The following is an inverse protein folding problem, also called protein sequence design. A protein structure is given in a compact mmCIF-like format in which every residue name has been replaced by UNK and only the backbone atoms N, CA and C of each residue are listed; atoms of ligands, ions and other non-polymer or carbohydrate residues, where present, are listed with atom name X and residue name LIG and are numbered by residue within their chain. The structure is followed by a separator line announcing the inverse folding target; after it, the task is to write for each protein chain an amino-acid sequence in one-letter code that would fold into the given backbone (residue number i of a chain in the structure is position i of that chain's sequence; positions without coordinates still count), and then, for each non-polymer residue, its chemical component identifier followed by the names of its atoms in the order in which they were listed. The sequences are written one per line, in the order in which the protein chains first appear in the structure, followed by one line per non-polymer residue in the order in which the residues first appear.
data_IF_783504505018
#
_entry.id   IF_783504505018
#
_cell.length_a   1.000
_cell.length_b   1.000
_cell.length_c   1.000
_cell.angle_alpha   90.00
_cell.angle_beta   90.00
_cell.angle_gamma   90.00
#
_symmetry.space_group_name_H-M   'P 1'
#
loop_
_entity.id
_entity.type
_entity.pdbx_description
1 polymer ?
#
# COMPACT_ATOMS: atom_id res chain seq x y z
N UNK A 1 -4.06 -60.95 46.19
CA UNK A 1 -3.01 -59.28 46.96
C UNK A 1 -2.81 -58.13 45.75
N UNK A 2 -3.83 -57.10 45.70
CA UNK A 2 -3.10 -56.12 46.75
C UNK A 2 -1.88 -55.30 45.95
N UNK A 3 -2.06 -54.67 45.16
CA UNK A 3 -2.38 -53.01 45.30
C UNK A 3 -1.95 -51.81 44.46
N UNK A 4 -2.58 -51.09 44.39
CA UNK A 4 -1.92 -49.48 43.84
C UNK A 4 -2.26 -49.15 42.39
N UNK A 5 -3.72 -47.82 42.62
CA UNK A 5 -3.56 -46.74 42.98
C UNK A 5 -2.47 -45.72 41.73
N UNK A 6 -2.91 -45.17 40.73
CA UNK A 6 -3.99 -44.42 40.95
C UNK A 6 -3.52 -42.88 39.44
N UNK A 7 -4.66 -42.43 38.81
CA UNK A 7 -4.79 -41.40 38.42
C UNK A 7 -3.79 -41.10 36.95
N UNK A 8 -4.29 -40.34 35.52
CA UNK A 8 -4.84 -39.39 35.58
C UNK A 8 -4.79 -38.79 33.74
N UNK A 9 -6.02 -38.43 33.18
CA UNK A 9 -5.89 -37.15 32.54
C UNK A 9 -5.67 -38.09 30.99
N UNK A 10 -6.62 -38.00 30.05
CA UNK A 10 -6.94 -36.81 28.91
C UNK A 10 -7.47 -35.70 29.04
N UNK A 11 -7.29 -34.44 28.60
CA UNK A 11 -6.76 -34.34 27.20
C UNK A 11 -5.94 -33.17 26.78
N UNK A 12 -5.01 -33.42 25.87
CA UNK A 12 -4.76 -32.15 25.12
C UNK A 12 -3.83 -32.51 23.94
N UNK A 13 -4.29 -32.79 22.80
CA UNK A 13 -3.63 -32.36 21.64
C UNK A 13 -3.51 -31.09 21.13
N UNK A 14 -2.69 -30.33 21.84
CA UNK A 14 -2.50 -29.17 21.09
C UNK A 14 -1.91 -29.08 19.91
N UNK A 15 -1.76 -28.67 19.05
CA UNK A 15 -0.96 -28.47 18.20
C UNK A 15 -0.05 -27.59 18.28
N UNK A 16 1.19 -27.71 18.50
CA UNK A 16 2.40 -26.74 18.35
C UNK A 16 2.32 -25.96 17.73
N UNK A 17 3.39 -24.85 18.79
CA UNK A 17 3.86 -23.31 18.07
C UNK A 17 4.11 -23.28 16.77
N UNK A 18 3.61 -22.75 15.65
CA UNK A 18 4.59 -22.60 14.84
C UNK A 18 3.55 -21.24 14.00
N UNK A 19 3.04 -20.44 14.98
CA UNK A 19 3.23 -18.72 14.45
C UNK A 19 4.49 -18.23 13.77
N UNK A 20 4.95 -18.30 12.97
CA UNK A 20 4.76 -17.40 11.74
C UNK A 20 3.90 -16.46 11.61
N UNK A 21 3.85 -15.00 12.97
CA UNK A 21 2.74 -14.40 12.68
C UNK A 21 3.43 -13.88 11.63
N UNK A 22 2.44 -14.18 10.24
CA UNK A 22 2.41 -13.22 9.19
C UNK A 22 2.17 -11.65 9.69
N UNK A 23 3.58 -10.97 9.56
CA UNK A 23 3.27 -9.29 10.37
C UNK A 23 2.27 -8.82 9.13
N UNK A 24 1.22 -8.64 10.03
CA UNK A 24 0.42 -7.64 9.00
C UNK A 24 0.88 -6.38 9.26
N UNK A 25 1.05 -6.08 8.00
CA UNK A 25 1.20 -4.81 7.47
C UNK A 25 0.07 -4.00 7.64
N UNK A 26 -0.06 -2.60 8.33
CA UNK A 26 -1.31 -1.79 7.76
C UNK A 26 -1.04 -0.90 6.93
N UNK A 27 -1.78 -0.58 5.70
CA UNK A 27 -1.44 0.44 4.69
C UNK A 27 -2.76 1.17 4.99
N UNK A 28 -2.21 2.46 5.35
CA UNK A 28 -3.69 3.38 5.44
C UNK A 28 -3.08 4.53 3.68
N UNK A 29 -3.75 4.52 3.13
CA UNK A 29 -4.15 4.97 1.65
C UNK A 29 -4.91 6.23 1.80
N UNK A 30 -5.12 7.28 1.18
CA UNK A 30 -5.72 8.98 1.31
C UNK A 30 -5.54 9.04 -0.28
N UNK A 31 -6.14 9.94 -1.02
CA UNK A 31 -6.09 10.73 -1.88
C UNK A 31 -6.43 12.22 -2.54
N UNK A 32 -5.93 12.84 -2.76
CA UNK A 32 -6.66 14.23 -3.18
C UNK A 32 -7.92 13.90 -4.21
N UNK A 33 -8.75 15.20 -3.52
CA UNK A 33 -10.34 15.49 -4.63
C UNK A 33 -10.31 15.51 -5.38
N UNK A 34 -11.16 15.09 -6.45
CA UNK A 34 -10.57 14.87 -8.34
C UNK A 34 -11.79 15.95 -8.69
N UNK A 35 -12.56 16.25 -7.91
CA UNK A 35 -13.97 17.81 -9.13
C UNK A 35 -14.43 18.32 -7.40
N UNK A 36 -14.65 19.60 -7.97
CA UNK A 36 -15.37 19.92 -7.14
C UNK A 36 -16.99 19.55 -6.56
N UNK A 37 -16.67 18.68 -6.12
CA UNK A 37 -18.28 17.77 -5.29
C UNK A 37 -17.67 16.49 -4.87
N UNK A 38 -16.04 16.19 -4.59
CA UNK A 38 -15.87 15.20 -4.07
C UNK A 38 -15.60 15.44 -2.56
N UNK A 39 -16.05 16.40 -2.11
CA UNK A 39 -15.89 17.47 -0.70
C UNK A 39 -16.75 16.17 0.47
N UNK A 40 -17.63 15.71 -0.07
CA UNK A 40 -18.85 15.27 0.72
C UNK A 40 -18.71 13.98 1.76
N UNK A 41 -17.22 13.15 1.33
CA UNK A 41 -16.75 12.13 2.07
C UNK A 41 -14.89 12.18 1.99
N UNK A 42 -14.47 13.73 2.01
CA UNK A 42 -13.41 14.06 2.64
C UNK A 42 -13.27 13.59 4.70
N UNK A 43 -12.44 13.01 4.77
CA UNK A 43 -10.67 12.24 3.89
C UNK A 43 -11.21 10.72 3.35
N UNK A 44 -11.17 10.61 2.01
CA UNK A 44 -11.31 9.47 1.33
C UNK A 44 -10.19 8.30 1.34
N UNK A 45 -9.86 8.16 3.32
CA UNK A 45 -9.20 7.20 3.99
C UNK A 45 -10.07 5.68 3.66
N UNK A 46 -9.17 4.57 3.40
CA UNK A 46 -8.94 3.35 3.49
C UNK A 46 -7.78 2.30 3.96
N UNK A 47 -7.89 1.75 4.66
CA UNK A 47 -6.97 0.38 5.60
C UNK A 47 -7.15 -0.23 5.00
N UNK A 48 -5.58 -0.85 4.09
CA UNK A 48 -5.51 -2.54 4.29
C UNK A 48 -4.77 -2.75 4.71
N UNK A 49 -4.80 -3.99 5.15
CA UNK A 49 -3.91 -4.96 5.62
C UNK A 49 -3.47 -6.09 5.18
N UNK A 50 -2.72 -6.12 5.10
CA UNK A 50 -1.74 -7.29 4.03
C UNK A 50 -1.02 -8.26 5.16
N UNK A 51 -1.19 -9.67 4.51
CA UNK A 51 0.01 -10.10 5.50
C UNK A 51 1.33 -10.36 5.02
N UNK A 52 2.28 -10.09 5.76
CA UNK A 52 3.86 -10.22 5.70
C UNK A 52 4.43 -8.73 5.25
N UNK A 53 5.36 -8.71 4.19
CA UNK A 53 5.57 -7.23 3.95
C UNK A 53 5.58 -7.34 2.30
N UNK A 54 4.40 -7.11 2.12
CA UNK A 54 4.11 -6.99 0.31
C UNK A 54 5.55 -5.75 -0.29
N UNK A 55 5.64 -5.84 -1.53
CA UNK A 55 6.48 -4.80 -2.22
C UNK A 55 5.07 -3.94 -2.49
N UNK A 56 5.57 -2.37 -2.85
CA UNK A 56 5.06 -1.50 -2.99
C UNK A 56 4.12 -2.02 -3.93
N UNK A 57 4.41 -2.76 -5.08
CA UNK A 57 3.84 -2.73 -6.65
C UNK A 57 2.66 -3.78 -6.17
N UNK A 58 2.22 -4.67 -5.40
CA UNK A 58 1.49 -5.25 -5.15
C UNK A 58 0.28 -5.00 -4.06
N UNK A 59 0.92 -4.53 -3.25
CA UNK A 59 0.18 -3.13 -2.68
C UNK A 59 -0.62 -1.82 -3.77
N UNK A 60 0.06 -1.30 -4.69
CA UNK A 60 -0.50 -0.81 -5.46
C UNK A 60 -1.85 -1.73 -6.68
N UNK A 61 -1.07 -2.69 -6.98
CA UNK A 61 -1.51 -3.97 -7.93
C UNK A 61 -3.33 -4.27 -7.13
N UNK A 62 -3.14 -4.26 -5.89
CA UNK A 62 -4.15 -5.11 -4.98
C UNK A 62 -5.47 -3.29 -4.92
N UNK A 63 -4.96 -2.17 -4.65
CA UNK A 63 -5.38 -0.95 -4.41
C UNK A 63 -5.73 -0.55 -5.83
N UNK A 64 -5.78 -1.26 -6.76
CA UNK A 64 -5.76 -0.71 -8.19
C UNK A 64 -7.08 -1.59 -8.39
N UNK A 65 -7.17 -2.98 -7.89
CA UNK A 65 -8.06 -4.23 -8.54
C UNK A 65 -9.69 -3.88 -7.24
N UNK A 66 -9.39 -3.28 -6.62
CA UNK A 66 -10.48 -2.80 -5.31
C UNK A 66 -11.02 -1.28 -5.75
N UNK A 67 -11.18 -1.14 -7.40
CA UNK A 67 -11.28 0.38 -8.21
C UNK A 67 -11.64 1.58 -6.97
N UNK A 68 -10.30 1.27 -6.31
CA UNK A 68 -10.02 2.67 -4.83
C UNK A 68 -10.31 3.85 -5.55
N UNK A 69 -8.97 3.70 -6.63
CA UNK A 69 -9.41 5.02 -7.93
C UNK A 69 -10.22 5.31 -8.91
N UNK A 70 -10.93 6.48 -8.65
CA UNK A 70 -11.65 6.93 -9.73
C UNK A 70 -11.78 6.18 -11.51
N UNK A 71 -12.40 5.75 -12.06
CA UNK A 71 -11.95 5.60 -13.61
C UNK A 71 -13.45 7.26 -14.14
N UNK A 72 -12.11 7.66 -14.93
CA UNK A 72 -12.44 8.62 -15.47
C UNK A 72 -12.91 8.50 -16.77
N UNK A 73 -14.19 9.08 -17.35
CA UNK A 73 -14.88 9.15 -18.20
C UNK A 73 -13.83 8.78 -19.92
N UNK A 74 -12.19 9.74 -19.50
CA UNK A 74 -11.71 9.46 -21.01
C UNK A 74 -10.39 8.93 -20.90
N UNK A 75 -10.07 7.86 -19.56
CA UNK A 75 -9.16 6.48 -19.60
C UNK A 75 -7.17 7.78 -19.92
N UNK A 76 -7.44 8.77 -18.99
CA UNK A 76 -6.30 9.46 -18.74
C UNK A 76 -5.71 10.19 -17.46
N UNK A 77 -6.82 9.50 -16.92
CA UNK A 77 -6.23 9.79 -15.67
C UNK A 77 -5.08 9.56 -15.13
N UNK A 78 -4.33 10.50 -14.52
CA UNK A 78 -2.96 10.50 -14.19
C UNK A 78 -2.75 10.52 -12.67
N UNK A 79 -1.58 9.29 -12.22
CA UNK A 79 -2.18 9.80 -10.19
C UNK A 79 -0.37 9.30 -10.02
N UNK A 80 0.26 10.46 -9.08
CA UNK A 80 1.20 9.91 -8.29
C UNK A 80 1.04 9.54 -7.15
N UNK A 81 1.72 8.21 -6.91
CA UNK A 81 1.70 7.79 -5.11
C UNK A 81 3.01 8.25 -4.41
N UNK A 82 2.56 8.96 -3.46
CA UNK A 82 3.49 9.75 -2.74
C UNK A 82 3.49 8.74 -0.93
N UNK A 83 4.98 8.79 -0.49
CA UNK A 83 4.91 8.33 0.77
C UNK A 83 4.60 8.94 1.98
N UNK A 84 4.24 8.94 2.99
CA UNK A 84 3.59 9.54 4.20
C UNK A 84 2.88 11.12 4.00
N UNK A 85 2.14 11.20 2.59
CA UNK A 85 1.77 12.25 2.70
C UNK A 85 2.00 13.07 1.44
N UNK A 86 1.64 14.18 0.96
CA UNK A 86 1.39 14.69 -0.35
C UNK A 86 3.21 15.21 -0.64
N UNK A 87 3.50 15.96 0.47
CA UNK A 87 4.69 16.15 0.48
C UNK A 87 6.11 15.07 -0.07
N UNK A 88 5.90 13.76 0.50
CA UNK A 88 6.99 12.69 0.72
C UNK A 88 7.22 12.48 -0.75
N UNK A 89 7.97 11.07 -0.55
CA UNK A 89 8.33 10.84 -1.76
C UNK A 89 7.55 10.00 -2.56
N UNK A 90 7.81 10.64 -3.96
CA UNK A 90 7.17 9.71 -4.64
C UNK A 90 7.58 8.22 -5.30
N UNK A 91 6.51 7.30 -5.04
CA UNK A 91 7.14 6.05 -4.71
C UNK A 91 6.44 5.56 -6.39
N UNK A 92 5.41 5.61 -7.31
CA UNK A 92 5.20 5.54 -8.38
C UNK A 92 3.95 6.47 -8.77
N UNK A 93 3.89 5.97 -10.24
CA UNK A 93 2.79 6.95 -10.98
C UNK A 93 1.92 5.75 -11.69
N UNK A 94 0.96 6.07 -11.48
CA UNK A 94 -0.75 5.19 -11.91
C UNK A 94 -1.08 5.56 -12.86
N UNK A 95 -1.23 4.92 -14.19
CA UNK A 95 -2.39 5.77 -15.03
C UNK A 95 -3.54 4.78 -15.65
N UNK A 96 -4.27 5.33 -15.81
CA UNK A 96 -5.48 4.36 -16.47
C UNK A 96 -4.86 3.91 -17.55
N UNK A 97 -4.60 4.41 -18.62
CA UNK A 97 -4.04 4.04 -19.98
C UNK A 97 -3.02 2.77 -19.82
N UNK A 98 -2.10 2.89 -18.72
CA UNK A 98 -1.45 1.80 -18.28
C UNK A 98 -2.17 0.11 -17.76
N UNK A 99 -1.87 -0.96 -18.22
CA UNK A 99 -1.85 -2.04 -17.16
C UNK A 99 -1.61 -2.15 -16.25
N UNK A 100 -0.40 -1.46 -15.63
CA UNK A 100 0.55 -1.74 -14.34
C UNK A 100 1.02 -1.08 -13.78
N UNK A 101 1.25 -0.24 -12.95
CA UNK A 101 1.71 0.97 -11.93
C UNK A 101 2.94 0.85 -12.55
N UNK A 102 3.73 2.13 -13.05
CA UNK A 102 5.13 2.29 -12.88
C UNK A 102 5.93 2.79 -11.67
N UNK A 103 6.85 2.04 -10.80
CA UNK A 103 7.43 2.22 -10.13
C UNK A 103 9.04 3.58 -9.76
N UNK A 104 8.88 4.33 -9.41
CA UNK A 104 10.15 4.92 -9.03
C UNK A 104 10.92 4.86 -8.89
N UNK A 105 12.15 5.28 -8.51
CA UNK A 105 13.61 4.78 -8.00
C UNK A 105 13.28 4.91 -6.31
N UNK A 106 12.35 5.80 -5.45
CA UNK A 106 12.05 6.08 -4.43
C UNK A 106 10.95 4.63 -3.89
N UNK A 107 9.79 4.29 -5.12
CA UNK A 107 9.43 3.11 -4.86
C UNK A 107 9.98 1.49 -4.81
N UNK A 108 11.19 1.43 -5.23
CA UNK A 108 11.96 0.12 -5.45
C UNK A 108 12.02 -0.47 -3.77
N UNK A 109 12.29 0.29 -3.03
CA UNK A 109 12.61 -0.02 -1.60
C UNK A 109 10.77 -1.01 -1.37
N UNK A 110 11.25 -1.98 0.05
CA UNK A 110 10.42 -2.70 0.75
C UNK A 110 9.30 -1.70 1.22
N UNK A 111 7.72 -1.58 1.02
CA UNK A 111 7.02 -1.02 1.67
C UNK A 111 6.92 -0.88 3.47
N UNK A 112 8.23 -2.27 3.73
CA UNK A 112 8.43 -1.94 5.08
C UNK A 112 9.14 -0.44 5.48
N UNK A 113 9.80 -0.69 4.47
CA UNK A 113 10.81 0.92 4.78
C UNK A 113 10.30 2.23 4.75
N UNK A 114 9.02 1.60 4.15
CA UNK A 114 8.20 3.01 4.28
C UNK A 114 7.18 3.36 5.96
N UNK A 115 7.42 1.89 6.63
CA UNK A 115 6.08 2.14 7.36
C UNK A 115 6.51 3.35 8.45
N UNK A 116 5.79 4.10 9.00
CA UNK A 116 5.94 4.85 10.38
C UNK A 116 6.32 4.34 11.63
N UNK A 117 6.61 5.17 12.75
CA UNK A 117 7.12 4.40 13.72
C UNK A 117 5.42 3.64 14.57
N UNK A 118 4.84 4.11 14.47
CA UNK A 118 3.62 2.98 14.03
C UNK A 118 3.48 1.81 13.62
N UNK A 119 4.48 1.49 12.67
CA UNK A 119 3.95 0.26 12.06
C UNK A 119 2.94 0.07 10.51
N UNK A 120 2.44 1.69 10.43
CA UNK A 120 1.25 2.02 9.42
C UNK A 120 2.41 2.61 8.05
N UNK A 121 2.17 1.74 7.01
CA UNK A 121 2.74 2.55 6.03
C UNK A 121 1.41 3.38 5.29
N UNK A 122 2.00 4.81 5.25
CA UNK A 122 1.22 5.63 4.41
C UNK A 122 1.34 6.48 3.61
N UNK A 123 0.52 6.28 2.17
CA UNK A 123 0.78 6.29 1.13
C UNK A 123 -0.80 7.65 0.56
N UNK A 124 0.02 8.19 0.08
CA UNK A 124 -1.15 9.48 -0.87
C UNK A 124 -1.44 9.31 -2.16
N UNK A 125 -2.33 9.57 -2.72
CA UNK A 125 -2.62 9.50 -4.75
C UNK A 125 -2.65 11.12 -4.69
N UNK A 126 -2.16 11.15 -5.42
CA UNK A 126 -1.93 13.13 -5.78
C UNK A 126 -2.76 13.23 -7.07
N UNK A 127 -3.38 13.23 -7.59
CA UNK A 127 -4.30 13.64 -8.71
C UNK A 127 -4.04 14.41 -9.48
N UNK A 128 -2.95 14.49 -10.54
CA UNK A 128 -2.75 14.77 -12.12
C UNK A 128 -3.30 14.83 -13.39
N UNK A 129 -4.67 14.76 -12.90
CA UNK A 129 -5.51 15.20 -14.37
C UNK A 129 -5.43 14.36 -15.13
N UNK A 130 -5.74 15.00 -16.76
CA UNK A 130 -4.69 14.20 -17.32
C UNK A 130 -3.60 14.47 -18.18
N UNK A 131 -2.68 15.11 -17.28
CA UNK A 131 -1.12 15.07 -17.76
C UNK A 131 -0.78 13.69 -18.57
N UNK A 132 0.06 14.16 -19.07
CA UNK A 132 0.93 12.60 -20.22
C UNK A 132 1.37 12.11 -18.72
N UNK A 133 1.01 10.95 -18.67
CA UNK A 133 1.94 9.82 -17.47
C UNK A 133 3.79 9.71 -18.18
N UNK A 134 3.50 9.29 -19.21
CA UNK A 134 5.13 8.87 -19.10
C UNK A 134 6.00 10.18 -18.88
N UNK A 135 5.66 12.01 -19.83
CA UNK A 135 5.96 12.75 -19.04
C UNK A 135 6.20 13.37 -17.24
N UNK A 136 5.03 12.88 -16.67
CA UNK A 136 5.42 12.73 -14.99
C UNK A 136 6.12 11.58 -14.60
N UNK A 137 6.34 10.85 -15.12
CA UNK A 137 7.41 9.58 -14.40
C UNK A 137 8.71 10.03 -15.14
N UNK A 138 9.17 10.62 -16.02
CA UNK A 138 10.46 11.03 -16.11
C UNK A 138 11.25 11.89 -15.69
N UNK A 139 9.92 12.72 -15.70
CA UNK A 139 10.31 14.38 -14.82
C UNK A 139 10.52 13.81 -12.86
N UNK A 140 9.78 13.34 -12.80
CA UNK A 140 9.87 12.20 -11.07
C UNK A 140 11.44 11.70 -11.22
N UNK A 141 11.36 10.54 -12.08
CA UNK A 141 12.39 9.70 -11.89
C UNK A 141 14.08 10.88 -11.85
N UNK A 142 14.33 11.86 -12.99
CA UNK A 142 15.23 12.58 -12.95
C UNK A 142 14.74 13.44 -11.57
N UNK A 143 14.05 13.93 -10.90
CA UNK A 143 13.65 14.74 -10.02
C UNK A 143 14.56 13.62 -8.54
N UNK A 144 14.49 12.78 -8.65
CA UNK A 144 14.83 11.82 -7.24
C UNK A 144 16.17 11.04 -7.69
N UNK A 145 16.65 11.69 -8.53
CA UNK A 145 17.77 11.21 -9.36
C UNK A 145 19.11 12.40 -8.77
N UNK A 146 18.47 13.51 -8.84
CA UNK A 146 19.49 14.76 -8.55
C UNK A 146 19.43 15.00 -7.31
N UNK A 147 18.41 13.94 -6.53
CA UNK A 147 17.94 14.39 -4.48
C UNK A 147 18.97 13.62 -4.23
N UNK A 148 19.53 12.40 -4.83
CA UNK A 148 20.38 12.09 -4.31
C UNK A 148 22.08 11.78 -4.93
N UNK A 149 22.40 12.45 -5.68
CA UNK A 149 23.74 13.00 -6.08
C UNK A 149 23.92 14.11 -4.99
#
# INVERSE_FOLDING_TARGET
MRRGCTRSARPDSRPGMGAHYARVMKVLVTRGSVAMGDDADAPHERVWEFPGQPGIADVLAAIKRDWYLPQIKFGRATWVVHSRGREGVALAVVAEQWKKPRLLPGGQASAAGLADSDGTVRLYFDYRAQIDPDGVYDDLCEIQRREVS
#
